data_IF_586844906820
#
_entry.id   IF_586844906820
#
_cell.length_a   1.000
_cell.length_b   1.000
_cell.length_c   1.000
_cell.angle_alpha   90.00
_cell.angle_beta   90.00
_cell.angle_gamma   90.00
#
_symmetry.space_group_name_H-M   'P 1'
#
loop_
_entity.id
_entity.type
_entity.pdbx_description
1 polymer ?
#
# COMPACT_ATOMS: atom_id res chain seq x y z
N UNK A 1 18.18 0.83 -6.65
CA UNK A 1 17.39 0.53 -5.47
C UNK A 1 17.56 -1.02 -6.33
N UNK A 2 17.78 -2.06 -5.62
CA UNK A 2 17.58 -3.47 -6.02
C UNK A 2 16.96 -4.43 -4.81
N UNK A 3 15.35 -4.33 -4.37
CA UNK A 3 14.83 -5.32 -3.72
C UNK A 3 14.51 -6.48 -4.44
N UNK A 4 14.30 -7.39 -3.99
CA UNK A 4 13.68 -8.65 -4.61
C UNK A 4 12.08 -8.40 -5.28
N UNK A 5 11.86 -8.98 -6.27
CA UNK A 5 10.53 -8.96 -6.59
C UNK A 5 10.08 -7.28 -6.84
N UNK A 6 10.61 -6.48 -7.15
CA UNK A 6 10.84 -4.83 -7.86
C UNK A 6 11.75 -5.04 -8.47
N UNK A 7 11.27 -4.37 -9.74
CA UNK A 7 12.11 -3.94 -10.94
C UNK A 7 13.07 -2.73 -10.35
N UNK A 8 14.62 -2.73 -10.35
CA UNK A 8 15.29 -1.76 -10.78
C UNK A 8 14.73 -0.08 -11.14
N UNK A 9 15.16 0.72 -9.84
CA UNK A 9 14.60 2.06 -9.63
C UNK A 9 15.83 2.55 -9.45
N UNK A 10 15.98 4.01 -9.95
CA UNK A 10 16.77 4.80 -9.74
C UNK A 10 16.72 5.80 -8.72
N UNK A 11 17.15 5.56 -7.02
CA UNK A 11 16.54 6.80 -6.45
C UNK A 11 16.86 7.78 -6.27
N UNK A 12 17.89 8.25 -6.59
CA UNK A 12 18.52 9.62 -7.37
C UNK A 12 17.41 10.17 -8.06
N UNK A 13 17.29 9.81 -8.89
CA UNK A 13 16.09 10.26 -10.02
C UNK A 13 14.73 10.38 -9.60
N UNK A 14 14.09 9.96 -8.45
CA UNK A 14 12.74 9.63 -7.88
C UNK A 14 13.17 10.77 -6.36
N UNK A 15 14.10 10.72 -5.89
CA UNK A 15 14.07 11.58 -4.71
C UNK A 15 14.29 13.07 -5.80
N UNK A 16 14.97 13.53 -7.00
CA UNK A 16 15.00 14.79 -7.75
C UNK A 16 13.19 15.25 -7.99
N UNK A 17 12.62 13.51 -8.65
CA UNK A 17 11.10 13.86 -9.05
C UNK A 17 10.20 14.36 -7.72
N UNK A 18 10.33 14.01 -6.19
CA UNK A 18 9.63 14.32 -5.23
C UNK A 18 10.12 15.94 -4.65
N UNK A 19 11.39 16.42 -5.00
CA UNK A 19 11.86 17.57 -4.57
C UNK A 19 11.28 18.51 -5.71
N UNK A 20 11.04 18.69 -6.43
CA UNK A 20 10.79 19.08 -7.59
C UNK A 20 8.98 18.94 -7.69
N UNK A 21 8.46 18.42 -7.57
CA UNK A 21 7.02 18.17 -7.21
C UNK A 21 6.47 18.94 -7.10
N UNK A 22 4.80 19.42 -7.86
CA UNK A 22 4.42 20.95 -7.60
C UNK A 22 3.43 20.68 -6.45
N UNK A 23 2.89 21.89 -5.55
CA UNK A 23 1.89 21.51 -4.58
C UNK A 23 2.44 20.80 -3.11
N UNK A 24 2.82 19.65 -3.26
CA UNK A 24 3.07 18.78 -2.26
C UNK A 24 4.46 17.56 -2.58
N UNK A 25 5.04 17.41 -1.67
CA UNK A 25 6.19 15.76 -1.97
C UNK A 25 5.43 14.67 -2.76
N UNK A 26 5.26 14.57 -3.89
CA UNK A 26 5.23 13.35 -4.45
C UNK A 26 5.85 12.38 -5.38
N UNK A 27 5.53 11.25 -5.63
CA UNK A 27 6.53 10.54 -7.09
C UNK A 27 5.32 8.86 -7.61
N UNK A 28 5.78 9.09 -8.81
CA UNK A 28 5.25 7.70 -9.01
C UNK A 28 6.12 6.48 -9.58
N UNK A 29 5.59 5.38 -9.84
CA UNK A 29 6.85 4.76 -10.06
C UNK A 29 6.08 3.91 -10.96
N UNK A 30 6.58 3.74 -12.46
CA UNK A 30 5.75 2.56 -13.16
C UNK A 30 6.68 1.31 -13.35
N UNK A 31 5.69 -0.01 -13.48
CA UNK A 31 6.69 -0.90 -13.80
C UNK A 31 6.93 -1.20 -11.97
N UNK A 32 6.66 -1.02 -10.95
CA UNK A 32 7.50 -0.77 -9.22
C UNK A 32 7.65 -2.78 -9.33
N UNK A 33 6.85 -3.47 -9.31
CA UNK A 33 6.79 -4.89 -9.44
C UNK A 33 7.46 -5.50 -10.49
N UNK A 34 7.58 -6.82 -10.50
CA UNK A 34 8.36 -7.73 -11.79
C UNK A 34 6.97 -8.37 -11.88
N UNK A 35 6.98 -8.43 -13.29
CA UNK A 35 6.21 -8.39 -13.68
C UNK A 35 5.33 -10.05 -13.32
N UNK A 36 6.08 -11.16 -13.43
CA UNK A 36 5.75 -12.55 -12.65
C UNK A 36 4.58 -12.19 -11.31
N UNK A 37 5.59 -11.19 -10.69
CA UNK A 37 5.36 -10.89 -8.82
C UNK A 37 3.91 -10.31 -8.69
N UNK A 38 3.90 -9.33 -9.80
CA UNK A 38 2.60 -8.63 -9.67
C UNK A 38 1.26 -9.20 -10.25
N UNK A 39 1.05 -10.32 -11.39
CA UNK A 39 0.32 -11.24 -12.24
C UNK A 39 0.35 -12.30 -10.68
N UNK A 40 1.04 -12.96 -9.67
CA UNK A 40 0.80 -13.59 -8.66
C UNK A 40 -0.09 -12.91 -7.68
N UNK A 41 0.09 -11.57 -7.37
CA UNK A 41 -0.23 -11.05 -6.78
C UNK A 41 -2.40 -10.32 -6.88
N UNK A 42 -2.55 -10.21 -8.92
CA UNK A 42 -3.47 -10.33 -8.92
C UNK A 42 -4.66 -11.27 -8.98
N UNK A 43 -3.80 -12.50 -8.99
CA UNK A 43 -4.45 -14.04 -9.30
C UNK A 43 -5.09 -14.16 -7.64
N UNK A 44 -3.92 -13.71 -6.88
CA UNK A 44 -4.11 -14.36 -5.59
C UNK A 44 -5.19 -12.79 -4.54
N UNK A 45 -5.72 -12.02 -5.29
CA UNK A 45 -6.34 -10.93 -4.70
C UNK A 45 -7.40 -11.61 -4.58
N UNK A 46 -8.59 -11.20 -3.09
CA UNK A 46 -9.16 -11.76 -2.89
C UNK A 46 -10.48 -11.21 -3.40
N UNK A 47 -11.89 -12.40 -3.52
CA UNK A 47 -13.26 -11.69 -3.71
C UNK A 47 -13.69 -10.62 -2.98
N UNK A 48 -14.56 -9.42 -2.86
CA UNK A 48 -15.29 -8.86 -1.71
C UNK A 48 -15.58 -9.93 -1.05
N UNK A 49 -16.44 -10.74 -1.66
CA UNK A 49 -17.10 -12.44 -0.60
C UNK A 49 -15.91 -12.59 0.35
N UNK A 50 -14.64 -13.12 -0.15
CA UNK A 50 -13.55 -13.45 0.70
C UNK A 50 -12.86 -12.77 1.38
N UNK A 51 -12.67 -10.90 1.10
CA UNK A 51 -12.70 -10.33 2.15
C UNK A 51 -12.99 -9.99 3.39
N UNK A 52 -14.68 -10.32 2.99
CA UNK A 52 -15.57 -9.96 4.02
C UNK A 52 -15.27 -10.72 4.96
N UNK A 53 -14.47 -12.17 5.01
CA UNK A 53 -14.43 -13.18 6.14
C UNK A 53 -13.45 -12.46 6.73
N UNK A 54 -12.35 -12.06 6.03
CA UNK A 54 -11.28 -11.68 6.53
C UNK A 54 -11.41 -10.63 7.57
N UNK A 55 -11.99 -9.31 6.88
CA UNK A 55 -11.69 -8.01 7.28
C UNK A 55 -13.15 -7.56 8.10
N UNK A 56 -13.20 -6.18 7.89
CA UNK A 56 -13.93 -5.60 9.04
C UNK A 56 -14.79 -5.03 7.47
N UNK A 57 -16.60 -5.07 7.60
CA UNK A 57 -17.24 -3.78 6.40
C UNK A 57 -17.52 -2.77 6.70
N UNK A 58 -17.39 -1.42 6.18
CA UNK A 58 -17.47 -0.49 6.81
C UNK A 58 -18.64 0.18 5.67
N UNK A 59 -20.01 0.05 6.94
CA UNK A 59 -21.16 1.04 5.98
C UNK A 59 -21.61 2.04 7.05
N UNK A 60 -20.42 3.10 6.82
CA UNK A 60 -20.97 4.53 7.40
C UNK A 60 -21.74 5.46 6.19
N UNK A 61 -21.71 6.94 6.61
CA UNK A 61 -22.35 7.45 5.68
C UNK A 61 -21.78 8.38 4.71
N UNK A 62 -20.47 7.94 5.31
CA UNK A 62 -19.30 8.88 4.42
C UNK A 62 -18.38 7.64 3.44
N UNK A 63 -18.46 6.52 4.09
CA UNK A 63 -18.10 5.50 3.59
C UNK A 63 -18.73 4.21 3.39
N UNK A 64 -19.42 3.55 2.57
CA UNK A 64 -20.20 2.01 2.36
C UNK A 64 -19.45 1.64 1.25
N UNK A 65 -19.66 0.18 1.79
CA UNK A 65 -19.34 -1.34 0.69
C UNK A 65 -18.32 -1.59 0.69
N UNK A 66 -17.14 -0.97 1.83
CA UNK A 66 -15.42 -0.97 1.70
C UNK A 66 -15.57 -2.08 2.54
N UNK A 67 -14.44 -2.74 2.22
CA UNK A 67 -13.89 -4.02 3.45
C UNK A 67 -12.39 -3.62 3.14
N UNK A 68 -12.00 -3.57 4.76
CA UNK A 68 -10.71 -3.55 5.03
C UNK A 68 -10.14 -4.49 5.82
N UNK A 69 -9.18 -5.14 5.24
CA UNK A 69 -8.43 -6.73 5.88
C UNK A 69 -7.13 -6.06 6.96
N UNK A 70 -6.65 -5.58 7.93
CA UNK A 70 -5.51 -5.39 8.51
C UNK A 70 -4.77 -6.20 9.30
N UNK A 71 -5.14 -7.58 9.10
CA UNK A 71 -4.54 -8.86 9.71
C UNK A 71 -3.86 -9.33 8.84
N UNK A 72 -2.34 -9.19 8.89
CA UNK A 72 -1.84 -10.02 7.51
C UNK A 72 -1.07 -11.35 7.48
N UNK A 73 -1.81 -12.05 9.13
CA UNK A 73 -1.74 -13.15 8.87
C UNK A 73 -2.93 -13.88 7.62
N UNK A 74 -4.05 -13.36 7.64
CA UNK A 74 -5.17 -13.43 6.35
C UNK A 74 -4.76 -13.37 5.37
N UNK A 75 -3.68 -12.89 4.77
CA UNK A 75 -3.19 -12.37 3.75
C UNK A 75 -2.76 -13.93 2.35
N UNK A 76 -3.49 -14.05 1.73
CA UNK A 76 -2.80 -14.36 0.23
C UNK A 76 -1.45 -14.58 0.68
N UNK A 77 -0.82 -15.83 0.51
CA UNK A 77 0.77 -15.86 0.45
C UNK A 77 1.38 -14.81 -0.72
N UNK A 78 0.96 -13.95 -2.17
CA UNK A 78 1.70 -13.38 -2.56
C UNK A 78 1.16 -11.77 -1.87
N UNK A 79 0.39 -11.50 -1.36
CA UNK A 79 -0.30 -10.38 -0.91
C UNK A 79 0.79 -10.22 0.49
N UNK A 80 1.07 -11.40 1.17
CA UNK A 80 1.89 -11.49 2.35
C UNK A 80 3.18 -11.19 2.05
N UNK A 81 4.06 -11.72 0.90
CA UNK A 81 5.08 -11.68 0.44
C UNK A 81 5.48 -9.85 0.10
N UNK A 82 4.36 -9.31 -0.13
CA UNK A 82 4.40 -7.71 -0.96
C UNK A 82 4.31 -6.89 0.52
N UNK A 83 3.26 -7.21 1.45
CA UNK A 83 3.38 -6.85 2.78
C UNK A 83 4.98 -6.68 3.40
N UNK A 84 5.48 -7.74 3.59
CA UNK A 84 6.60 -8.10 4.19
C UNK A 84 8.19 -7.40 3.18
N UNK A 85 7.93 -7.25 1.92
CA UNK A 85 8.71 -6.46 1.09
C UNK A 85 8.53 -4.91 1.67
N UNK A 86 6.91 -4.41 1.32
CA UNK A 86 6.87 -3.09 1.94
C UNK A 86 7.31 -2.44 3.26
N UNK A 87 7.27 -3.52 3.99
CA UNK A 87 7.64 -3.42 5.30
C UNK A 87 9.31 -3.48 5.73
N UNK A 88 9.82 -3.95 4.75
CA UNK A 88 11.85 -4.34 5.21
C UNK A 88 12.12 -3.34 5.00
N UNK A 89 13.12 -2.92 6.30
CA UNK A 89 13.89 -2.40 6.36
C UNK A 89 15.12 -1.56 4.86
N UNK A 90 14.95 -2.68 4.11
CA UNK A 90 15.64 -2.40 2.43
C UNK A 90 14.85 -1.16 2.06
N UNK A 91 13.70 -1.27 1.75
CA UNK A 91 12.04 -0.43 1.28
C UNK A 91 12.50 0.30 2.08
N UNK A 92 11.47 0.62 3.32
CA UNK A 92 11.53 1.34 4.38
C UNK A 92 12.54 2.62 4.52
N UNK A 93 14.01 1.99 4.43
CA UNK A 93 15.75 3.08 4.29
C UNK A 93 14.94 3.59 3.18
N UNK A 94 14.69 2.66 1.98
CA UNK A 94 15.24 3.20 0.38
C UNK A 94 13.87 4.89 0.48
N UNK A 95 12.80 4.37 0.86
CA UNK A 95 11.63 5.05 1.51
C UNK A 95 11.99 6.59 1.99
N UNK A 96 12.77 6.42 2.92
CA UNK A 96 13.04 7.53 4.08
C UNK A 96 14.07 8.58 3.53
N UNK A 97 14.95 8.13 2.66
CA UNK A 97 16.33 8.28 1.85
C UNK A 97 15.32 9.29 0.36
N UNK A 98 14.90 8.67 -0.37
CA UNK A 98 14.09 9.34 -1.26
C UNK A 98 12.89 10.26 -0.83
N UNK A 99 12.46 10.58 0.29
CA UNK A 99 11.62 11.43 0.88
C UNK A 99 11.95 12.28 1.46
N UNK A 100 13.38 12.23 1.70
CA UNK A 100 13.96 12.89 2.76
C UNK A 100 12.88 13.21 4.28
N UNK A 101 12.85 11.95 4.54
CA UNK A 101 11.85 12.11 6.10
C UNK A 101 13.08 10.86 6.62
N UNK A 102 13.46 11.23 7.99
CA UNK A 102 14.68 10.53 8.46
C UNK A 102 13.87 9.67 9.60
N UNK A 103 14.23 8.44 9.70
CA UNK A 103 13.18 7.55 10.61
C UNK A 103 11.96 6.63 10.24
N UNK A 104 11.47 7.00 9.30
CA UNK A 104 10.89 6.16 9.19
C UNK A 104 10.58 4.52 9.24
N UNK A 105 9.44 4.30 9.70
CA UNK A 105 9.41 3.00 10.46
C UNK A 105 7.96 2.22 9.34
N UNK A 106 7.94 0.86 9.20
CA UNK A 106 6.35 0.33 9.14
C UNK A 106 5.26 0.10 10.06
N UNK A 107 4.37 0.21 10.01
CA UNK A 107 3.70 0.19 11.21
C UNK A 107 3.15 -1.05 10.53
N UNK A 108 3.21 -1.97 11.66
CA UNK A 108 2.73 -3.48 12.02
C UNK A 108 1.48 -3.85 11.72
N UNK A 109 0.60 -2.97 12.77
CA UNK A 109 -1.00 -2.43 12.48
C UNK A 109 -1.85 -2.50 11.34
N UNK A 110 -0.63 -1.99 10.50
CA UNK A 110 -1.48 -1.39 9.28
C UNK A 110 -2.44 -0.50 9.21
N UNK A 111 -2.48 0.59 10.49
CA UNK A 111 -3.74 1.57 10.51
C UNK A 111 -3.84 2.13 9.44
N UNK A 112 -4.54 2.41 8.38
CA UNK A 112 -4.71 2.61 7.67
C UNK A 112 -4.24 1.79 5.97
N UNK A 113 -3.83 1.36 6.19
CA UNK A 113 -3.03 0.02 5.48
C UNK A 113 -3.80 -1.37 5.30
N UNK A 114 -3.61 -2.22 4.25
CA UNK A 114 -3.94 -3.57 4.17
C UNK A 114 -4.20 -3.55 3.09
N UNK A 115 -5.77 -4.64 3.22
CA UNK A 115 -6.19 -5.06 1.62
C UNK A 115 -7.45 -4.35 2.07
N UNK A 116 -7.47 -3.29 0.57
CA UNK A 116 -9.13 -2.60 0.23
C UNK A 116 -9.50 -2.80 -0.86
N UNK A 117 -10.94 -3.49 -0.28
CA UNK A 117 -12.30 -3.61 -1.19
C UNK A 117 -13.20 -2.98 -1.60
N UNK A 118 -13.31 -2.80 -2.64
CA UNK A 118 -15.23 -2.16 -2.94
C UNK A 118 -15.61 -2.65 -3.63
N UNK A 119 -16.99 -2.75 -2.98
CA UNK A 119 -18.09 -3.52 -3.81
C UNK A 119 -19.02 -2.21 -5.00
N UNK A 120 -19.31 -3.01 -6.03
CA UNK A 120 -19.91 -2.22 -6.92
C UNK A 120 -21.06 -1.45 -5.88
N UNK A 121 -21.11 0.22 -5.99
CA UNK A 121 -21.72 0.88 -5.37
C UNK A 121 -21.49 1.82 -4.42
N UNK A 122 -20.51 1.12 -4.07
CA UNK A 122 -19.48 1.81 -3.10
C UNK A 122 -18.75 3.01 -2.91
N UNK A 123 -18.69 3.83 -2.34
CA UNK A 123 -17.99 4.99 -2.09
C UNK A 123 -17.34 5.86 -0.84
N UNK A 124 -16.45 6.62 -1.18
CA UNK A 124 -15.70 7.22 -0.10
C UNK A 124 -15.83 8.98 -0.74
N UNK A 125 -16.29 9.28 0.75
CA UNK A 125 -16.49 10.28 0.54
C UNK A 125 -15.10 11.27 0.75
N UNK A 126 -14.77 12.58 0.57
CA UNK A 126 -13.28 13.23 0.12
C UNK A 126 -13.43 13.57 2.21
N UNK A 127 -12.33 13.32 2.55
CA UNK A 127 -11.71 12.80 3.95
C UNK A 127 -10.46 13.36 3.93
N UNK A 128 -9.96 13.27 4.94
CA UNK A 128 -8.62 13.68 6.08
C UNK A 128 -8.05 12.52 6.68
N UNK A 129 -7.14 11.68 6.33
CA UNK A 129 -6.64 10.44 6.88
C UNK A 129 -6.47 10.59 8.48
N UNK A 130 -6.07 12.03 8.82
CA UNK A 130 -5.45 12.25 9.98
C UNK A 130 -7.11 12.74 11.01
N UNK A 131 -7.50 11.92 12.07
CA UNK A 131 -8.39 12.36 13.10
C UNK A 131 -7.09 12.54 14.50
N UNK A 132 -7.06 13.76 15.22
CA UNK A 132 -6.76 13.77 16.57
C UNK A 132 -7.43 13.56 17.60
N UNK A 133 -7.65 12.11 17.85
CA UNK A 133 -8.28 11.68 19.14
C UNK A 133 -7.39 12.51 20.46
#
# INVERSE_FOLDING_TARGET
MKIPLLNNHDLAQMAGQVASAPGFPHFHINNFLETSFANEIHDAFPSFAEAAKMGKLFSAVNEKRKIQVTDSSKFPSPIYRLHQLLASDAFVGAMSEMMAIPGLIADPALNGGGIHETNSGGHLDVHVDFNYN
#
